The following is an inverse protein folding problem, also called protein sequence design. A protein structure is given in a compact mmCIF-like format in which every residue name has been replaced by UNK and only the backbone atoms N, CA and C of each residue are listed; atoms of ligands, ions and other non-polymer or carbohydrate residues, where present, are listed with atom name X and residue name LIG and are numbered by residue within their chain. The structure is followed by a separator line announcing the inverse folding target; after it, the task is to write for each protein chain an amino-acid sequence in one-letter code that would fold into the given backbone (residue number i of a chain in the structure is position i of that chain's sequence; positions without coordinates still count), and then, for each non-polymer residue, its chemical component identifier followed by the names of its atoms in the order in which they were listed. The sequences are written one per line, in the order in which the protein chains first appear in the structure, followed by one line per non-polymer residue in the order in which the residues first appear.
data_IF_349177881454
#
_entry.id   IF_349177881454
#
_cell.length_a   1.000
_cell.length_b   1.000
_cell.length_c   1.000
_cell.angle_alpha   90.00
_cell.angle_beta   90.00
_cell.angle_gamma   90.00
#
_symmetry.space_group_name_H-M   'P 1'
#
loop_
_entity.id
_entity.type
_entity.pdbx_description
1 polymer ?
#
# COMPACT_ATOMS: atom_id res chain seq x y z
N UNK A 1 10.46 3.51 1.28
CA UNK A 1 11.05 3.23 -0.37
C UNK A 1 12.03 2.95 0.18
N UNK A 2 13.07 1.93 -0.73
CA UNK A 2 13.61 0.94 -0.21
C UNK A 2 14.83 1.14 -1.20
N UNK A 3 16.29 0.81 -0.77
CA UNK A 3 17.74 1.46 -1.24
C UNK A 3 18.66 0.35 -0.75
N UNK A 4 19.28 -0.23 -1.96
CA UNK A 4 20.81 -0.68 -1.98
C UNK A 4 21.56 -0.47 -2.20
N UNK A 5 22.88 -0.49 -1.46
CA UNK A 5 23.92 -0.31 -1.39
C UNK A 5 24.83 -1.45 -1.47
N UNK A 6 25.56 -2.16 -2.54
CA UNK A 6 26.30 -2.90 -2.57
C UNK A 6 28.16 -2.78 -1.87
N UNK A 7 28.41 -4.01 -1.43
CA UNK A 7 29.39 -4.05 -0.43
C UNK A 7 30.30 -5.03 -0.52
N UNK A 8 31.57 -4.73 -0.28
CA UNK A 8 32.43 -5.68 -0.40
C UNK A 8 32.11 -6.79 -0.31
N UNK A 9 33.21 -8.29 -0.45
CA UNK A 9 32.60 -9.59 0.07
C UNK A 9 33.20 -9.86 1.56
N UNK A 10 34.13 -9.22 2.12
CA UNK A 10 34.95 -9.25 2.89
C UNK A 10 34.03 -8.65 4.61
N UNK A 11 32.75 -7.70 4.05
CA UNK A 11 31.81 -7.53 4.69
C UNK A 11 30.76 -8.37 5.16
N UNK A 12 30.97 -8.70 6.29
CA UNK A 12 30.02 -9.97 6.71
C UNK A 12 29.36 -9.48 8.15
N UNK A 13 29.77 -8.20 8.94
CA UNK A 13 29.36 -8.21 10.06
C UNK A 13 28.68 -6.51 10.13
N UNK A 14 27.71 -6.86 11.18
CA UNK A 14 26.90 -5.32 11.22
C UNK A 14 28.15 -4.12 11.60
N UNK A 15 29.17 -4.88 12.52
CA UNK A 15 30.20 -3.70 13.19
C UNK A 15 30.83 -3.35 12.06
N UNK A 16 31.24 -3.67 10.42
CA UNK A 16 32.18 -3.04 9.54
C UNK A 16 31.02 -2.27 8.91
N UNK A 17 29.88 -2.20 9.21
CA UNK A 17 29.02 -1.40 8.56
C UNK A 17 28.43 0.26 9.35
N UNK A 18 28.43 1.24 8.90
CA UNK A 18 28.31 2.55 9.59
C UNK A 18 26.84 3.34 8.83
N UNK A 19 25.47 2.89 9.19
CA UNK A 19 24.64 3.70 8.47
C UNK A 19 23.90 5.14 9.11
N UNK A 20 23.86 5.54 8.91
CA UNK A 20 23.54 7.27 9.48
C UNK A 20 22.23 7.53 8.72
N UNK A 21 21.07 7.19 9.09
CA UNK A 21 19.61 8.37 8.28
C UNK A 21 19.18 9.33 9.28
N UNK A 22 18.84 10.35 8.73
CA UNK A 22 18.35 11.52 9.55
C UNK A 22 16.83 11.99 8.79
N UNK A 23 16.28 13.24 8.81
CA UNK A 23 15.02 13.67 8.50
C UNK A 23 15.38 13.98 6.78
N UNK A 24 16.42 14.55 6.68
CA UNK A 24 16.81 15.11 5.11
C UNK A 24 18.52 14.44 4.53
N UNK A 25 19.10 13.24 5.48
CA UNK A 25 20.29 12.85 5.22
C UNK A 25 20.24 11.83 5.48
N UNK A 26 21.63 10.77 4.60
CA UNK A 26 21.64 9.66 4.52
C UNK A 26 23.50 9.29 4.52
N UNK A 27 23.81 8.92 5.17
CA UNK A 27 25.45 8.27 5.17
C UNK A 27 25.52 7.00 5.09
N UNK A 28 26.24 6.42 4.56
CA UNK A 28 26.35 4.79 4.90
C UNK A 28 28.08 4.19 4.44
N UNK A 29 28.70 3.83 5.34
CA UNK A 29 30.42 3.62 5.22
C UNK A 29 30.35 2.22 5.48
N UNK A 30 31.62 1.38 5.15
CA UNK A 30 31.86 0.34 5.44
C UNK A 30 33.22 0.47 6.16
N UNK A 31 33.76 -0.40 7.23
CA UNK A 31 35.32 -0.59 7.50
C UNK A 31 35.59 -2.01 6.61
N UNK A 32 37.05 -1.04 6.83
CA UNK A 32 37.90 -1.98 5.20
C UNK A 32 38.95 -2.66 6.41
N UNK A 33 39.57 -3.91 5.94
CA UNK A 33 41.20 -4.54 6.95
C UNK A 33 41.77 -2.84 6.98
N UNK A 34 42.09 -3.05 8.53
CA UNK A 34 42.86 -1.99 9.20
C UNK A 34 42.61 -0.63 9.53
N UNK A 35 40.98 -0.66 9.99
CA UNK A 35 40.33 -0.11 10.40
C UNK A 35 40.09 1.06 9.99
N UNK A 36 39.84 0.96 8.77
CA UNK A 36 39.79 2.49 7.74
C UNK A 36 38.15 2.28 7.67
N UNK A 37 37.54 3.36 7.49
CA UNK A 37 36.34 3.68 7.03
C UNK A 37 35.90 4.22 5.97
N UNK A 38 35.36 3.61 4.90
CA UNK A 38 35.30 4.14 3.71
C UNK A 38 33.87 4.39 3.34
N UNK A 39 33.07 5.20 3.23
CA UNK A 39 32.13 6.52 2.80
C UNK A 39 31.48 5.54 1.52
N UNK A 40 30.47 4.80 1.47
CA UNK A 40 29.78 4.40 0.07
C UNK A 40 28.70 4.79 -0.69
N UNK A 41 27.90 5.39 0.63
CA UNK A 41 26.57 6.69 0.05
C UNK A 41 27.01 7.83 0.97
N UNK A 42 26.92 9.10 0.39
CA UNK A 42 26.49 9.95 1.52
C UNK A 42 25.92 10.98 0.72
N UNK A 43 24.83 11.91 1.23
CA UNK A 43 24.20 12.65 0.86
C UNK A 43 23.12 13.65 1.45
N UNK A 44 22.51 14.90 0.56
CA UNK A 44 21.48 15.09 1.37
C UNK A 44 20.14 14.83 0.41
N UNK A 45 19.25 14.33 1.52
CA UNK A 45 18.06 13.59 0.56
C UNK A 45 17.18 14.92 0.18
N UNK A 46 16.42 14.44 -1.09
CA UNK A 46 15.84 15.58 -1.78
C UNK A 46 14.15 15.74 -0.88
N UNK A 47 13.45 14.54 0.05
CA UNK A 47 12.86 14.56 0.46
C UNK A 47 12.64 14.28 1.90
N UNK A 48 11.63 14.34 2.77
CA UNK A 48 12.19 14.38 4.30
C UNK A 48 11.95 12.82 4.78
N UNK A 49 12.84 11.95 5.44
CA UNK A 49 12.32 10.30 5.81
C UNK A 49 11.63 10.77 7.79
N UNK A 50 11.17 9.49 7.93
CA UNK A 50 11.13 9.39 9.36
C UNK A 50 12.17 8.34 9.76
N UNK A 51 13.18 9.03 10.15
CA UNK A 51 14.57 8.15 10.17
C UNK A 51 13.95 7.13 11.44
N UNK A 52 13.25 7.28 12.44
CA UNK A 52 13.08 6.46 13.62
C UNK A 52 12.04 5.37 12.84
N UNK A 53 11.37 5.70 12.08
CA UNK A 53 10.91 4.51 11.24
C UNK A 53 11.49 4.25 10.11
N UNK A 54 12.73 4.58 9.92
CA UNK A 54 13.08 3.85 9.09
C UNK A 54 14.24 2.68 9.32
N UNK A 55 14.57 1.56 8.34
CA UNK A 55 15.31 0.03 9.46
C UNK A 55 16.44 0.21 8.00
N UNK A 56 17.59 -0.64 8.23
CA UNK A 56 18.26 -1.32 7.15
C UNK A 56 18.74 -2.39 7.56
N UNK A 57 19.65 -3.44 7.30
CA UNK A 57 19.56 -4.85 7.41
C UNK A 57 21.08 -4.73 6.28
N UNK A 58 21.93 -5.95 7.00
CA UNK A 58 23.16 -6.53 6.29
C UNK A 58 22.90 -7.67 5.33
N UNK A 59 22.82 -8.11 3.93
CA UNK A 59 23.21 -9.32 3.83
C UNK A 59 25.07 -9.12 3.36
N UNK A 60 25.51 -10.07 4.17
CA UNK A 60 26.77 -10.47 4.53
C UNK A 60 27.75 -10.86 3.28
N UNK A 61 28.64 -9.93 2.68
CA UNK A 61 29.05 -10.19 1.64
C UNK A 61 27.99 -9.65 0.26
N UNK A 62 27.33 -8.84 0.41
CA UNK A 62 26.24 -8.60 -0.79
C UNK A 62 25.84 -7.12 -1.14
N UNK A 63 24.94 -6.72 -0.12
CA UNK A 63 24.47 -5.28 -0.03
C UNK A 63 24.04 -5.26 1.15
N UNK A 64 23.91 -3.81 1.77
CA UNK A 64 22.97 -3.01 2.80
C UNK A 64 21.88 -2.89 2.14
N UNK A 65 20.73 -3.40 2.69
CA UNK A 65 19.38 -3.03 2.21
C UNK A 65 18.70 -2.01 3.44
N UNK A 66 18.24 -0.81 2.76
CA UNK A 66 17.48 0.39 3.20
C UNK A 66 16.56 1.06 3.26
N UNK A 67 15.41 0.68 4.14
CA UNK A 67 13.85 0.82 4.11
C UNK A 67 13.75 2.24 4.64
N UNK A 68 13.36 3.55 3.84
CA UNK A 68 13.17 4.47 4.26
C UNK A 68 11.69 4.99 4.13
N UNK A 69 11.38 5.15 5.71
CA UNK A 69 9.83 5.30 5.55
C UNK A 69 9.95 7.32 5.29
N UNK A 70 9.07 6.97 5.06
CA UNK A 70 8.76 8.76 3.96
C UNK A 70 7.89 9.60 4.73
N UNK A 71 8.16 10.47 4.70
CA UNK A 71 7.74 11.62 5.83
C UNK A 71 5.99 12.37 4.82
N UNK A 72 5.95 11.68 3.84
CA UNK A 72 4.99 12.04 2.94
C UNK A 72 4.53 11.45 1.56
N UNK A 73 3.37 11.18 1.75
CA UNK A 73 2.83 10.48 0.45
C UNK A 73 3.55 11.01 -0.81
N UNK A 74 4.67 11.37 -1.44
CA UNK A 74 5.13 11.57 -2.24
C UNK A 74 6.12 10.80 -3.39
N UNK A 75 5.82 10.92 -4.59
CA UNK A 75 7.19 10.27 -5.85
C UNK A 75 8.38 11.05 -5.49
N UNK A 76 9.20 10.06 -5.49
CA UNK A 76 10.83 10.52 -5.11
C UNK A 76 11.07 10.54 -7.13
N UNK A 77 11.79 11.36 -7.65
CA UNK A 77 12.61 11.47 -8.92
C UNK A 77 13.97 11.39 -8.21
N UNK A 78 14.68 11.31 -7.42
CA UNK A 78 16.07 11.15 -7.41
C UNK A 78 15.85 10.75 -5.69
N UNK A 79 17.15 10.10 -5.33
CA UNK A 79 17.40 9.89 -3.88
C UNK A 79 17.94 10.84 -3.41
N UNK A 80 19.20 11.86 -3.69
CA UNK A 80 19.79 12.60 -3.39
C UNK A 80 19.91 14.00 -4.16
N UNK A 81 20.22 15.49 -3.89
CA UNK A 81 19.72 16.40 -4.78
C UNK A 81 20.70 16.68 -5.43
N UNK A 82 22.35 15.49 -5.43
CA UNK A 82 23.52 15.38 -6.12
C UNK A 82 23.23 15.17 -7.25
N UNK A 83 21.99 13.96 -7.30
CA UNK A 83 22.25 12.75 -8.53
C UNK A 83 21.21 13.83 -9.53
N UNK A 84 21.35 13.35 -10.89
CA UNK A 84 20.53 13.36 -12.05
C UNK A 84 19.13 13.33 -11.80
N UNK A 85 17.73 13.91 -11.96
CA UNK A 85 16.49 13.36 -11.84
C UNK A 85 16.25 12.24 -12.28
N UNK A 86 15.59 11.32 -12.18
CA UNK A 86 14.74 10.17 -12.67
C UNK A 86 13.74 10.51 -13.45
N UNK A 87 13.58 10.32 -14.46
CA UNK A 87 12.45 11.08 -15.22
C UNK A 87 10.93 10.46 -14.55
N UNK A 88 10.83 10.68 -14.03
CA UNK A 88 9.48 10.84 -13.08
C UNK A 88 8.32 10.02 -14.03
N UNK A 89 7.95 10.78 -15.00
CA UNK A 89 7.08 10.53 -16.32
C UNK A 89 7.24 9.15 -17.23
N UNK A 90 8.12 8.75 -17.04
CA UNK A 90 8.55 7.52 -17.91
C UNK A 90 8.52 6.40 -16.84
N UNK A 91 7.85 6.59 -15.31
CA UNK A 91 7.03 6.04 -14.34
C UNK A 91 6.17 5.74 -14.22
N UNK A 92 5.19 5.79 -15.17
CA UNK A 92 3.48 5.93 -15.30
C UNK A 92 2.81 5.24 -14.25
N UNK A 93 2.18 5.59 -13.22
CA UNK A 93 1.31 4.68 -12.71
C UNK A 93 0.20 4.45 -13.15
N UNK A 94 -0.30 5.23 -13.99
CA UNK A 94 -1.11 5.60 -14.57
C UNK A 94 -1.23 4.04 -15.87
N UNK A 95 -2.59 3.82 -15.96
CA UNK A 95 -2.76 2.49 -16.89
C UNK A 95 -3.40 2.74 -17.99
N UNK A 96 -3.47 2.80 -19.01
CA UNK A 96 -4.73 2.94 -20.00
C UNK A 96 -5.40 2.33 -19.50
N UNK A 97 -7.41 2.58 -19.44
CA UNK A 97 -7.80 1.54 -19.39
C UNK A 97 -8.45 0.86 -19.93
N UNK A 98 -8.23 0.94 -21.52
CA UNK A 98 -8.23 0.14 -22.87
C UNK A 98 -6.98 -1.35 -22.50
N UNK A 99 -6.09 -1.13 -21.54
CA UNK A 99 -5.27 -1.91 -21.71
C UNK A 99 -5.70 -3.02 -20.92
N UNK A 100 -6.24 -2.43 -19.47
CA UNK A 100 -6.99 -3.60 -18.67
C UNK A 100 -7.31 -4.73 -18.64
N UNK A 101 -6.67 -5.95 -17.84
CA UNK A 101 -7.94 -7.34 -18.36
C UNK A 101 -9.63 -6.93 -18.07
N UNK A 102 -10.21 -7.77 -18.51
CA UNK A 102 -11.49 -7.16 -18.90
C UNK A 102 -12.16 -7.46 -17.24
N UNK A 103 -11.85 -8.39 -16.71
CA UNK A 103 -12.43 -8.33 -14.96
C UNK A 103 -12.26 -6.78 -13.89
N UNK A 104 -10.95 -6.43 -14.58
CA UNK A 104 -10.59 -5.08 -13.75
C UNK A 104 -11.55 -4.11 -14.33
N UNK A 105 -11.38 -4.29 -15.73
CA UNK A 105 -12.32 -3.04 -16.23
C UNK A 105 -13.80 -2.84 -15.88
N UNK A 106 -14.29 -4.77 -15.55
CA UNK A 106 -15.91 -5.07 -15.18
C UNK A 106 -15.82 -4.35 -14.23
N UNK A 107 -15.10 -4.29 -12.85
CA UNK A 107 -14.98 -3.91 -11.91
C UNK A 107 -15.03 -2.58 -11.41
N UNK A 108 -14.23 -1.70 -12.30
CA UNK A 108 -14.08 -0.45 -12.88
C UNK A 108 -16.11 0.01 -13.01
N UNK A 109 -16.52 -0.46 -14.40
CA UNK A 109 -17.66 -0.50 -14.56
C UNK A 109 -18.67 0.08 -13.21
N UNK A 110 -18.49 -1.44 -13.07
CA UNK A 110 -19.06 -1.45 -11.29
C UNK A 110 -19.42 -0.42 -10.34
N UNK A 111 -18.20 -0.16 -10.22
CA UNK A 111 -17.91 1.36 -9.60
C UNK A 111 -18.29 2.23 -9.74
N UNK A 112 -18.20 2.22 -11.12
CA UNK A 112 -18.51 4.21 -11.78
C UNK A 112 -20.37 4.06 -11.86
N UNK A 113 -21.11 2.91 -12.77
CA UNK A 113 -22.28 2.74 -12.05
C UNK A 113 -23.18 2.59 -10.51
N UNK A 114 -22.14 2.51 -9.72
CA UNK A 114 -22.83 2.35 -8.21
C UNK A 114 -22.59 3.68 -7.81
N UNK A 115 -21.97 4.51 -8.07
CA UNK A 115 -21.80 5.63 -7.64
C UNK A 115 -22.94 6.81 -8.24
N UNK A 116 -23.23 6.52 -9.34
CA UNK A 116 -24.07 6.99 -10.42
C UNK A 116 -25.63 6.42 -9.62
N UNK A 117 -25.80 5.49 -9.11
CA UNK A 117 -27.23 5.05 -8.39
C UNK A 117 -27.29 5.91 -6.61
N UNK A 118 -26.08 5.92 -6.39
CA UNK A 118 -25.94 6.04 -4.47
C UNK A 118 -26.17 8.47 -5.14
N UNK A 119 -25.80 8.64 -6.03
CA UNK A 119 -26.07 10.28 -6.29
C UNK A 119 -27.26 10.53 -6.31
N UNK A 120 -28.24 9.34 -7.50
CA UNK A 120 -29.46 9.58 -7.75
C UNK A 120 -30.61 8.46 -6.60
N UNK A 121 -29.90 8.52 -5.29
CA UNK A 121 -30.78 7.72 -3.68
C UNK A 121 -31.09 6.43 -4.78
N UNK A 122 -30.47 5.81 -5.38
CA UNK A 122 -30.82 4.24 -5.67
C UNK A 122 -30.04 3.54 -5.70
N UNK A 123 -30.12 2.25 -5.54
CA UNK A 123 -29.92 0.85 -4.47
C UNK A 123 -28.37 0.44 -5.78
N UNK A 124 -27.25 0.19 -4.91
CA UNK A 124 -25.90 -0.07 -5.85
C UNK A 124 -26.57 -1.95 -6.30
N UNK A 125 -25.29 -2.00 -6.57
CA UNK A 125 -25.26 -3.35 -7.57
C UNK A 125 -25.36 -4.49 -6.23
N UNK A 126 -24.71 -4.11 -5.02
CA UNK A 126 -24.43 -5.25 -3.80
C UNK A 126 -26.23 -5.33 -3.30
N UNK A 127 -26.34 -3.86 -3.12
CA UNK A 127 -28.21 -3.34 -2.78
C UNK A 127 -28.96 -4.58 -3.05
N UNK A 128 -28.86 -4.59 -4.63
CA UNK A 128 -29.48 -5.20 -5.35
C UNK A 128 -29.83 -6.43 -5.80
N UNK A 129 -28.11 -7.38 -5.11
CA UNK A 129 -28.26 -8.72 -4.93
C UNK A 129 -28.46 -8.96 -3.64
N UNK A 130 -28.52 -8.44 -2.72
CA UNK A 130 -28.96 -8.69 -1.45
C UNK A 130 -30.58 -8.43 -1.26
N UNK A 131 -31.07 -7.41 -1.80
CA UNK A 131 -32.77 -7.77 -1.99
C UNK A 131 -33.26 -8.68 -2.76
N UNK A 132 -32.18 -9.15 -3.78
CA UNK A 132 -32.94 -10.33 -4.93
C UNK A 132 -32.58 -11.54 -4.20
N UNK A 133 -31.44 -12.00 -3.30
CA UNK A 133 -31.09 -12.63 -1.83
C UNK A 133 -32.41 -12.83 -1.25
N UNK A 134 -32.71 -11.86 -0.68
CA UNK A 134 -33.97 -11.64 0.56
C UNK A 134 -35.24 -12.15 -0.16
N UNK A 135 -35.59 -11.84 -1.07
CA UNK A 135 -37.02 -12.33 -1.85
C UNK A 135 -37.19 -13.34 -1.90
N UNK A 136 -35.91 -14.47 -2.77
CA UNK A 136 -35.49 -15.24 -2.64
C UNK A 136 -35.96 -16.51 -1.44
N UNK A 137 -35.34 -15.86 -0.36
CA UNK A 137 -35.17 -16.24 0.64
C UNK A 137 -36.11 -15.86 1.63
N UNK A 138 -37.52 -15.25 1.23
CA UNK A 138 -38.48 -14.86 2.04
C UNK A 138 -39.64 -15.77 1.79
N UNK A 139 -39.76 -16.87 0.85
CA UNK A 139 -40.53 -17.78 0.94
C UNK A 139 -40.46 -19.01 0.82
N UNK A 140 -38.67 -19.48 0.82
CA UNK A 140 -38.53 -20.82 1.13
C UNK A 140 -39.26 -21.43 2.44
N UNK A 141 -39.74 -22.81 2.43
CA UNK A 141 -39.73 -23.65 2.86
C UNK A 141 -39.46 -23.34 4.49
N UNK A 142 -40.18 -23.47 5.07
CA UNK A 142 -40.08 -22.78 6.80
C UNK A 142 -39.39 -21.42 7.06
N UNK A 143 -39.75 -20.39 6.17
CA UNK A 143 -39.34 -19.26 6.23
C UNK A 143 -40.36 -18.80 7.17
N UNK A 144 -39.87 -17.68 8.23
CA UNK A 144 -40.71 -17.06 9.19
C UNK A 144 -42.32 -16.37 8.25
N UNK A 145 -41.88 -15.71 7.23
CA UNK A 145 -42.11 -15.38 6.21
C UNK A 145 -43.09 -16.10 4.87
N UNK A 146 -42.88 -16.89 4.99
CA UNK A 146 -43.35 -18.01 3.88
C UNK A 146 -45.44 -17.66 3.53
N UNK A 147 -45.38 -17.70 2.46
CA UNK A 147 -46.69 -17.29 2.23
C UNK A 147 -47.16 -15.59 2.25
N UNK A 148 -46.21 -14.92 3.15
CA UNK A 148 -46.45 -13.21 2.70
C UNK A 148 -46.16 -12.70 1.94
N UNK A 149 -46.59 -11.83 1.51
CA UNK A 149 -46.18 -10.77 0.68
C UNK A 149 -44.67 -9.99 0.58
N UNK A 150 -43.67 -9.83 -0.02
CA UNK A 150 -42.64 -9.53 0.10
C UNK A 150 -42.53 -7.72 1.01
N UNK A 151 -42.28 -7.53 1.80
CA UNK A 151 -41.94 -6.36 2.60
C UNK A 151 -40.85 -6.21 3.17
N UNK A 152 -39.45 -5.36 2.68
CA UNK A 152 -38.45 -5.67 3.30
C UNK A 152 -38.65 -4.77 4.53
N UNK A 153 -39.28 -4.08 4.84
CA UNK A 153 -39.84 -2.82 6.17
C UNK A 153 -39.57 -4.12 7.39
N UNK A 154 -40.13 -4.83 7.39
CA UNK A 154 -40.12 -6.11 8.45
C UNK A 154 -38.53 -7.05 8.91
N UNK A 155 -37.55 -6.43 8.08
CA UNK A 155 -36.50 -6.53 8.11
C UNK A 155 -35.57 -5.77 8.57
N UNK A 156 -35.27 -5.82 10.46
CA UNK A 156 -34.58 -4.39 10.80
C UNK A 156 -33.16 -4.69 10.50
N UNK A 157 -32.85 -4.05 9.95
CA UNK A 157 -31.25 -4.00 10.01
C UNK A 157 -30.34 -3.39 11.06
N UNK A 158 -30.41 -4.17 12.05
CA UNK A 158 -29.56 -3.51 12.76
C UNK A 158 -28.33 -4.07 12.25
N UNK A 159 -27.49 -2.71 12.00
CA UNK A 159 -26.04 -2.77 11.89
C UNK A 159 -25.45 -2.77 13.02
N UNK A 160 -24.89 -3.45 13.33
CA UNK A 160 -24.20 -2.75 14.92
C UNK A 160 -23.64 -4.55 15.64
N UNK A 161 -22.92 -5.22 15.21
CA UNK A 161 -21.77 -6.25 16.22
C UNK A 161 -21.41 -5.04 17.11
N UNK A 162 -21.65 -5.28 18.39
CA UNK A 162 -21.16 -5.04 19.52
C UNK A 162 -20.89 -6.26 20.46
N UNK A 163 -19.29 -6.39 20.34
CA UNK A 163 -18.99 -6.71 21.50
C UNK A 163 -19.51 -6.56 22.83
N UNK A 164 -19.62 -7.46 23.78
CA UNK A 164 -20.21 -7.32 24.94
C UNK A 164 -19.98 -8.89 25.76
N UNK A 165 -18.81 -8.29 26.43
CA UNK A 165 -18.84 -9.90 27.62
C UNK A 165 -19.46 -9.99 28.81
N UNK A 166 -19.53 -11.01 28.89
CA UNK A 166 -20.40 -12.02 29.86
C UNK A 166 -19.79 -13.04 30.43
#
# INVERSE_FOLDING_TARGET
MEVRVTVPDNVLRGKQVRVILQASFIEVGVQEPGLVWHTLLKGKLIHNIKAEESLWSLLPGEHISIHLEKSEECWWDRLMSSEDPIDLKKISAERDYATLPQEERQKIQQLVWNKQQQDQGKPTTDQLKMESVLRKAWNIEGSPFQGKPYDPSLINFTAGGSFGKG
#
